data_IF_931178294728
#
_entry.id   IF_931178294728
#
_cell.length_a   1.000
_cell.length_b   1.000
_cell.length_c   1.000
_cell.angle_alpha   90.00
_cell.angle_beta   90.00
_cell.angle_gamma   90.00
#
_symmetry.space_group_name_H-M   'P 1'
#
loop_
_entity.id
_entity.type
_entity.pdbx_description
1 polymer ?
#
# COMPACT_ATOMS: atom_id res chain seq x y z
N UNK A 1 55.35 -21.92 -23.79
CA UNK A 1 54.78 -21.78 -22.82
C UNK A 1 53.82 -20.61 -23.10
N UNK A 2 52.80 -21.15 -23.68
CA UNK A 2 51.68 -20.37 -24.29
C UNK A 2 51.07 -19.33 -23.00
N UNK A 3 51.43 -17.83 -22.80
CA UNK A 3 50.72 -17.50 -21.74
C UNK A 3 49.33 -17.08 -22.04
N UNK A 4 48.21 -17.35 -21.37
CA UNK A 4 46.79 -17.09 -21.33
C UNK A 4 47.10 -15.43 -21.01
N UNK A 5 46.62 -15.00 -22.00
CA UNK A 5 45.77 -13.52 -21.74
C UNK A 5 44.71 -13.99 -20.27
N UNK A 6 44.71 -12.21 -19.35
CA UNK A 6 43.93 -12.19 -18.20
C UNK A 6 42.43 -12.11 -18.79
N UNK A 7 41.24 -12.71 -18.23
CA UNK A 7 40.38 -12.60 -18.78
C UNK A 7 39.71 -11.16 -18.47
N UNK A 8 39.00 -10.62 -19.72
CA UNK A 8 38.52 -9.46 -19.52
C UNK A 8 37.93 -8.86 -18.53
N UNK A 9 37.71 -7.99 -17.93
CA UNK A 9 36.72 -7.31 -16.92
C UNK A 9 35.43 -7.22 -16.88
N UNK A 10 34.53 -7.72 -16.08
CA UNK A 10 33.21 -7.70 -16.16
C UNK A 10 32.53 -6.38 -16.71
N UNK A 11 31.53 -6.74 -17.67
CA UNK A 11 30.83 -5.51 -17.92
C UNK A 11 29.98 -4.56 -17.01
N UNK A 12 29.99 -2.96 -17.48
CA UNK A 12 29.65 -2.41 -16.23
C UNK A 12 27.97 -2.42 -16.20
N UNK A 13 27.62 -2.49 -15.20
CA UNK A 13 26.35 -3.19 -14.20
C UNK A 13 25.52 -1.61 -15.34
N UNK A 14 23.89 -2.16 -16.07
CA UNK A 14 22.94 -1.67 -16.57
C UNK A 14 22.65 -0.25 -15.39
N UNK A 15 21.84 0.65 -16.18
CA UNK A 15 21.50 1.02 -15.20
C UNK A 15 20.23 0.97 -14.49
N UNK A 16 19.57 0.14 -15.23
CA UNK A 16 18.60 -0.37 -14.69
C UNK A 16 18.87 -1.66 -13.19
N UNK A 17 20.05 -1.83 -13.19
CA UNK A 17 20.76 -2.71 -12.30
C UNK A 17 21.16 -1.87 -11.06
N UNK A 18 21.75 -0.84 -11.59
CA UNK A 18 22.00 -0.10 -10.49
C UNK A 18 20.96 0.62 -9.99
N UNK A 19 19.48 1.08 -10.44
CA UNK A 19 18.38 1.40 -9.69
C UNK A 19 17.70 -0.03 -8.86
N UNK A 20 17.93 -1.10 -9.02
CA UNK A 20 17.39 -2.35 -8.63
C UNK A 20 18.38 -2.36 -6.98
N UNK A 21 19.63 -2.49 -6.94
CA UNK A 21 20.92 -2.51 -6.68
C UNK A 21 20.84 -1.59 -5.20
N UNK A 22 20.27 -0.21 -5.30
CA UNK A 22 20.01 1.18 -4.56
C UNK A 22 18.43 0.86 -3.97
N UNK A 23 17.66 0.62 -4.72
CA UNK A 23 16.70 0.33 -4.11
C UNK A 23 16.62 -1.06 -3.50
N UNK A 24 17.16 -2.28 -3.59
CA UNK A 24 16.95 -3.03 -2.72
C UNK A 24 18.42 -2.89 -1.22
N UNK A 25 19.59 -1.93 -1.59
CA UNK A 25 20.38 -1.46 -0.33
C UNK A 25 19.68 -0.73 0.33
N UNK A 26 18.66 0.49 0.16
CA UNK A 26 17.99 1.31 1.00
C UNK A 26 16.93 0.45 1.71
N UNK A 27 15.82 0.11 1.25
CA UNK A 27 15.26 -1.25 1.48
C UNK A 27 15.67 -2.36 2.67
N UNK A 28 17.03 -2.50 2.29
CA UNK A 28 17.47 -3.21 3.71
C UNK A 28 17.93 -2.37 4.94
N UNK A 29 18.47 -1.12 4.11
CA UNK A 29 18.75 -0.04 5.50
C UNK A 29 17.62 0.03 6.39
N UNK A 30 16.48 0.67 5.90
CA UNK A 30 15.32 0.93 5.95
C UNK A 30 15.20 -0.22 7.18
N UNK A 31 14.60 -1.42 6.76
CA UNK A 31 14.77 -2.69 7.65
C UNK A 31 15.02 -2.94 8.59
N UNK A 32 16.63 -2.92 8.80
CA UNK A 32 17.90 -3.50 9.39
C UNK A 32 17.58 -2.03 10.81
N UNK A 33 17.52 -0.87 10.38
CA UNK A 33 17.05 0.42 11.01
C UNK A 33 15.87 0.43 12.35
N UNK A 34 15.28 -0.42 11.65
CA UNK A 34 13.48 -0.32 11.91
C UNK A 34 13.10 -1.25 13.10
N UNK A 35 13.83 -2.71 13.01
CA UNK A 35 13.79 -3.99 13.24
C UNK A 35 13.48 -4.14 14.65
N UNK A 36 14.71 -3.27 15.23
CA UNK A 36 15.12 -3.11 16.77
C UNK A 36 13.85 -2.59 17.37
N UNK A 37 14.00 -1.12 16.45
CA UNK A 37 13.03 0.13 17.42
C UNK A 37 11.56 0.00 16.85
N UNK A 38 11.15 -0.39 16.06
CA UNK A 38 9.31 -0.09 16.12
C UNK A 38 9.08 -2.09 15.92
N UNK A 39 8.06 -2.01 16.79
CA UNK A 39 7.15 -3.01 17.20
C UNK A 39 6.82 -3.67 16.31
N UNK A 40 6.71 -5.44 16.16
CA UNK A 40 6.42 -5.67 14.92
C UNK A 40 4.86 -5.97 15.27
N UNK A 41 4.15 -5.65 16.23
CA UNK A 41 2.24 -5.85 15.96
C UNK A 41 2.21 -4.06 15.44
N UNK A 42 2.86 -2.99 15.73
CA UNK A 42 2.43 -1.82 15.23
C UNK A 42 2.54 -1.87 13.69
N UNK A 43 3.68 -2.10 13.01
CA UNK A 43 3.68 -2.23 11.59
C UNK A 43 2.85 -3.12 10.98
N UNK A 44 2.15 -4.53 11.67
CA UNK A 44 1.27 -4.97 11.36
C UNK A 44 -0.07 -4.42 11.36
N UNK A 45 -0.62 -4.21 12.09
CA UNK A 45 -1.95 -3.05 12.41
C UNK A 45 -1.95 -2.25 11.48
N UNK A 46 -1.09 -1.66 11.10
CA UNK A 46 -0.73 -0.51 9.76
C UNK A 46 -1.03 -1.33 8.42
N UNK A 47 -0.54 -2.90 8.54
CA UNK A 47 -1.19 -4.02 7.24
C UNK A 47 -2.07 -3.99 7.09
N UNK A 48 -3.03 -4.50 8.60
CA UNK A 48 -4.43 -5.02 8.13
C UNK A 48 -5.25 -3.79 8.23
N UNK A 49 -4.80 -2.56 8.35
CA UNK A 49 -5.60 -1.48 8.33
C UNK A 49 -5.59 -0.67 6.83
N UNK A 50 -4.92 -1.05 5.97
CA UNK A 50 -4.64 -1.08 4.51
C UNK A 50 -4.81 -2.30 3.40
N UNK A 51 -5.64 -3.47 4.50
CA UNK A 51 -6.01 -4.64 3.78
C UNK A 51 -7.48 -4.77 3.10
N UNK A 52 -7.09 -4.84 2.23
CA UNK A 52 -8.64 -5.04 1.41
C UNK A 52 -9.55 -6.07 1.88
N UNK A 53 -9.15 -6.84 2.88
CA UNK A 53 -9.88 -8.52 3.21
C UNK A 53 -10.32 -7.25 4.30
N UNK A 54 -10.30 -6.08 4.91
CA UNK A 54 -11.43 -5.49 5.97
C UNK A 54 -11.78 -4.27 5.17
N UNK A 55 -11.69 -3.76 3.94
CA UNK A 55 -12.22 -2.61 3.63
C UNK A 55 -12.91 -3.43 2.50
N UNK A 56 -12.98 -4.55 2.02
CA UNK A 56 -14.32 -4.82 1.22
C UNK A 56 -15.59 -5.18 1.68
N UNK A 57 -15.75 -5.77 2.79
CA UNK A 57 -16.76 -6.08 3.48
C UNK A 57 -16.88 -4.95 3.94
N UNK A 58 -16.10 -3.65 4.70
CA UNK A 58 -16.92 -3.09 5.53
C UNK A 58 -17.44 -2.19 4.15
N UNK A 59 -16.87 -1.70 3.23
CA UNK A 59 -17.38 -0.73 2.28
C UNK A 59 -19.51 -1.36 1.76
N UNK A 60 -19.17 -3.11 1.86
CA UNK A 60 -20.02 -3.76 0.96
C UNK A 60 -21.30 -3.41 2.21
N UNK A 61 -21.00 -3.75 3.43
CA UNK A 61 -21.79 -3.66 5.01
C UNK A 61 -22.28 -2.03 4.95
N UNK A 62 -21.52 -1.11 4.90
CA UNK A 62 -22.23 0.18 4.89
C UNK A 62 -23.11 0.70 4.04
N UNK A 63 -22.85 -0.44 2.44
CA UNK A 63 -23.89 -0.16 1.49
C UNK A 63 -25.00 -0.57 1.45
N UNK A 64 -25.36 -1.92 2.19
CA UNK A 64 -26.41 -2.89 2.31
C UNK A 64 -27.49 -2.38 3.89
N UNK A 65 -26.28 -1.26 4.50
CA UNK A 65 -27.20 -1.25 6.13
C UNK A 65 -28.43 -0.63 5.67
N UNK A 66 -29.70 -0.94 5.98
CA UNK A 66 -30.74 -0.29 5.82
C UNK A 66 -31.18 0.73 6.71
N UNK A 67 -30.37 1.75 7.49
CA UNK A 67 -29.84 2.98 7.68
C UNK A 67 -28.62 3.90 7.72
N UNK A 68 -28.54 3.15 6.32
CA UNK A 68 -27.05 3.62 5.62
C UNK A 68 -27.37 5.41 5.18
N UNK A 69 -28.15 5.18 4.49
CA UNK A 69 -28.77 6.78 4.01
C UNK A 69 -29.92 7.03 3.70
N UNK A 70 -31.40 7.19 4.37
CA UNK A 70 -32.32 7.42 4.55
C UNK A 70 -32.93 8.67 3.44
N UNK A 71 -31.68 9.28 2.95
CA UNK A 71 -31.44 10.89 2.26
C UNK A 71 -30.62 11.05 1.49
N UNK A 72 -29.15 10.96 1.50
CA UNK A 72 -28.00 11.36 1.23
C UNK A 72 -27.39 10.47 -0.78
N UNK A 73 -27.79 10.76 -1.51
CA UNK A 73 -27.65 9.98 -2.74
C UNK A 73 -26.32 10.08 -3.02
N UNK A 74 -25.48 11.17 -2.65
CA UNK A 74 -23.83 11.61 -2.20
C UNK A 74 -23.21 10.76 -1.52
N UNK A 75 -23.76 10.27 -0.46
CA UNK A 75 -22.67 9.57 0.68
C UNK A 75 -22.49 8.02 -0.23
N UNK A 76 -23.74 7.59 -0.81
CA UNK A 76 -23.78 5.83 -1.87
C UNK A 76 -23.22 6.09 -3.07
N UNK A 77 -22.61 7.45 -3.77
CA UNK A 77 -21.76 7.25 -4.79
C UNK A 77 -20.53 7.33 -4.20
N UNK A 78 -19.89 7.90 -2.97
CA UNK A 78 -18.20 8.15 -2.78
C UNK A 78 -18.30 6.53 -2.32
N UNK A 79 -18.97 5.49 -1.37
CA UNK A 79 -18.94 3.92 -1.16
C UNK A 79 -18.99 3.43 -2.59
N UNK A 80 -19.56 3.59 -3.42
CA UNK A 80 -19.92 2.83 -4.66
C UNK A 80 -18.39 3.14 -5.76
N UNK A 81 -18.00 4.47 -5.78
CA UNK A 81 -16.72 4.66 -6.33
C UNK A 81 -15.49 4.26 -5.62
N UNK A 82 -15.66 4.12 -4.14
CA UNK A 82 -14.25 3.39 -3.26
C UNK A 82 -15.03 1.96 -3.92
N UNK A 83 -15.62 1.47 -3.87
CA UNK A 83 -15.78 0.01 -4.30
C UNK A 83 -15.30 -0.70 -5.80
N UNK A 84 -15.56 0.86 -6.69
CA UNK A 84 -15.42 0.42 -8.14
C UNK A 84 -13.74 0.44 -8.18
N UNK A 85 -13.16 1.79 -7.27
CA UNK A 85 -11.91 1.79 -7.46
C UNK A 85 -11.03 1.05 -7.06
N UNK A 86 -11.61 -0.14 -5.77
CA UNK A 86 -11.22 -1.20 -5.32
C UNK A 86 -10.92 -2.29 -5.88
N UNK A 87 -11.72 -2.33 -7.08
CA UNK A 87 -11.92 -3.62 -7.84
C UNK A 87 -10.71 -2.85 -8.83
N UNK A 88 -10.93 -1.84 -9.73
CA UNK A 88 -9.85 -1.75 -10.67
C UNK A 88 -8.28 -1.72 -9.99
N UNK A 89 -8.42 -1.38 -9.25
CA UNK A 89 -7.04 -1.34 -8.31
C UNK A 89 -6.76 -2.95 -8.34
N UNK A 90 -7.33 -4.14 -7.57
CA UNK A 90 -6.94 -5.11 -8.06
C UNK A 90 -6.64 -6.27 -9.04
N UNK A 91 -7.54 -5.70 -10.32
CA UNK A 91 -7.59 -5.96 -11.63
C UNK A 91 -6.53 -5.16 -12.46
N UNK A 92 -5.81 -3.85 -11.98
CA UNK A 92 -4.44 -3.36 -12.36
C UNK A 92 -3.48 -4.42 -12.12
N UNK A 93 -3.53 -4.26 -10.47
CA UNK A 93 -1.99 -4.66 -9.57
C UNK A 93 -1.67 -6.15 -9.76
N UNK A 94 -2.90 -6.93 -10.00
CA UNK A 94 -3.06 -8.37 -10.13
C UNK A 94 -2.25 -9.11 -11.12
N UNK A 95 -2.43 -8.43 -12.15
CA UNK A 95 -2.15 -8.88 -13.50
C UNK A 95 -0.48 -8.51 -13.71
N UNK A 96 0.14 -7.23 -13.41
CA UNK A 96 0.82 -6.38 -13.24
C UNK A 96 1.96 -7.11 -12.63
N UNK A 97 1.60 -7.43 -11.38
CA UNK A 97 2.21 -8.69 -10.90
C UNK A 97 2.29 -9.90 -10.99
N UNK A 98 1.74 -10.41 -12.12
CA UNK A 98 2.39 -11.68 -12.72
C UNK A 98 3.29 -11.43 -14.06
N UNK A 99 3.12 -10.06 -14.98
CA UNK A 99 3.80 -9.58 -15.72
C UNK A 99 5.20 -9.26 -15.05
N UNK A 100 5.32 -8.76 -14.14
CA UNK A 100 7.10 -8.05 -13.44
C UNK A 100 7.72 -9.46 -13.03
N UNK A 101 6.87 -9.67 -11.85
CA UNK A 101 7.36 -10.98 -11.22
C UNK A 101 8.57 -10.69 -10.78
N UNK A 102 8.84 -9.44 -9.85
CA UNK A 102 10.13 -9.49 -9.33
C UNK A 102 9.41 -9.80 -7.85
N UNK A 103 10.78 -10.22 -7.87
CA UNK A 103 11.26 -11.28 -6.22
C UNK A 103 10.86 -10.52 -4.75
N UNK A 104 10.58 -10.92 -3.72
CA UNK A 104 10.87 -10.23 -2.90
C UNK A 104 12.11 -10.42 -2.03
N UNK A 105 12.17 -9.04 -0.74
CA UNK A 105 13.55 -8.91 0.10
C UNK A 105 13.50 -10.76 0.89
N UNK A 106 14.55 -10.73 0.55
CA UNK A 106 14.93 -11.84 1.20
C UNK A 106 14.48 -12.24 2.95
N UNK A 107 14.99 -10.89 3.57
CA UNK A 107 14.96 -10.87 4.87
C UNK A 107 13.44 -10.90 5.10
N UNK A 108 12.28 -11.27 4.57
CA UNK A 108 10.56 -11.20 4.58
C UNK A 108 10.62 -12.31 5.83
N UNK A 109 10.78 -12.27 6.85
CA UNK A 109 10.83 -13.26 7.77
C UNK A 109 9.59 -13.21 8.58
N UNK A 110 8.69 -14.36 8.82
CA UNK A 110 7.34 -13.99 9.47
C UNK A 110 6.06 -13.75 8.87
N UNK A 111 6.27 -14.68 7.52
CA UNK A 111 4.71 -14.90 6.75
C UNK A 111 4.54 -15.96 7.26
N UNK A 112 3.74 -15.73 8.39
CA UNK A 112 2.60 -17.00 8.85
C UNK A 112 1.25 -16.79 8.14
N UNK A 113 0.96 -17.57 7.16
CA UNK A 113 -0.19 -18.19 6.75
C UNK A 113 -1.17 -16.39 6.22
N UNK A 114 -0.52 -16.14 4.96
CA UNK A 114 -1.72 -15.57 4.24
C UNK A 114 -0.91 -15.35 3.08
N UNK A 115 -1.90 -16.53 2.28
CA UNK A 115 -1.67 -17.03 1.26
C UNK A 115 -0.36 -17.11 0.38
N UNK A 116 -0.05 -18.24 -0.13
CA UNK A 116 1.19 -18.30 -0.77
C UNK A 116 0.93 -18.23 -2.39
N UNK A 117 -0.16 -17.06 -2.54
CA UNK A 117 -0.39 -17.04 -4.01
C UNK A 117 0.50 -15.49 -4.23
N UNK A 118 0.79 -14.45 -3.09
CA UNK A 118 1.67 -13.38 -4.11
C UNK A 118 3.01 -13.45 -3.23
N UNK A 119 3.76 -14.20 -4.37
CA UNK A 119 5.05 -14.31 -4.42
C UNK A 119 5.90 -13.09 -4.74
N UNK A 120 5.26 -11.93 -5.69
CA UNK A 120 5.83 -10.90 -6.27
C UNK A 120 5.66 -9.45 -5.38
N UNK A 121 6.54 -8.79 -5.35
CA UNK A 121 6.69 -7.48 -4.89
C UNK A 121 6.19 -6.42 -5.36
N UNK A 122 6.28 -6.80 -6.95
CA UNK A 122 6.06 -4.90 -7.40
C UNK A 122 5.30 -5.51 -8.72
N UNK A 123 3.25 -4.47 -8.61
CA UNK A 123 3.93 -3.10 -7.59
C UNK A 123 2.97 -3.61 -5.96
N UNK A 124 2.85 -2.65 -4.67
CA UNK A 124 2.83 -2.78 -3.56
C UNK A 124 1.20 -2.61 -4.10
N UNK A 125 0.04 -4.03 -3.37
CA UNK A 125 -1.07 -3.70 -3.64
C UNK A 125 -1.69 -2.83 -2.35
N UNK A 126 -1.17 -2.74 -1.43
CA UNK A 126 -1.37 -2.08 -0.03
C UNK A 126 -1.49 -1.10 -0.04
N UNK A 127 0.08 -0.80 -0.56
CA UNK A 127 0.71 1.11 -1.30
C UNK A 127 -0.20 1.27 -2.19
N UNK A 128 -0.91 0.92 -3.34
CA UNK A 128 -1.68 1.24 -3.94
C UNK A 128 -3.50 1.43 -3.61
N UNK A 129 -3.52 0.39 -3.04
CA UNK A 129 -5.11 0.86 -2.34
C UNK A 129 -5.43 1.86 -1.17
N UNK A 130 -4.25 2.22 -0.50
CA UNK A 130 -4.47 3.14 0.26
C UNK A 130 -3.81 4.43 -0.27
N UNK A 131 -3.44 4.71 -1.05
CA UNK A 131 -3.51 5.82 -1.95
C UNK A 131 -4.33 6.15 -2.72
N UNK A 132 -5.41 4.77 -3.34
CA UNK A 132 -6.65 5.22 -4.03
C UNK A 132 -7.42 5.73 -3.09
N UNK A 133 -7.31 5.19 -1.88
CA UNK A 133 -8.42 5.44 -1.09
C UNK A 133 -8.45 6.73 -0.25
N UNK A 134 -6.87 7.00 -0.06
CA UNK A 134 -6.62 8.82 0.07
C UNK A 134 -6.73 9.94 -0.82
N UNK A 135 -6.58 9.33 -2.28
CA UNK A 135 -7.27 10.25 -3.37
C UNK A 135 -8.82 10.21 -3.54
N UNK A 136 -9.32 9.36 -3.84
CA UNK A 136 -10.87 9.17 -3.64
C UNK A 136 -11.64 10.36 -2.54
N UNK A 137 -10.84 10.22 -1.54
CA UNK A 137 -11.56 10.80 0.17
C UNK A 137 -11.42 12.08 -0.48
N UNK A 138 -9.74 12.65 -1.15
CA UNK A 138 -9.57 13.69 -1.07
C UNK A 138 -10.16 14.47 -2.31
N UNK A 139 -11.36 13.81 -3.42
CA UNK A 139 -11.86 13.95 -4.26
C UNK A 139 -13.09 14.30 -3.89
N UNK A 140 -13.55 13.71 -2.65
CA UNK A 140 -15.01 13.63 -2.60
C UNK A 140 -14.94 14.63 -0.63
N UNK A 141 -13.83 15.36 -0.36
CA UNK A 141 -13.50 16.20 0.87
C UNK A 141 -14.82 17.16 0.96
N UNK A 142 -15.23 17.84 0.16
CA UNK A 142 -16.57 18.72 -0.12
C UNK A 142 -17.52 18.05 0.94
N UNK A 143 -18.21 17.16 0.34
CA UNK A 143 -19.09 16.01 0.62
C UNK A 143 -18.89 15.43 2.00
N UNK A 144 -17.38 15.12 2.23
CA UNK A 144 -17.30 14.74 3.95
C UNK A 144 -17.51 15.92 4.80
N UNK A 145 -16.56 16.84 4.42
CA UNK A 145 -16.60 18.47 5.19
C UNK A 145 -18.17 18.66 5.17
N UNK A 146 -18.99 18.26 4.82
CA UNK A 146 -20.77 18.58 4.85
C UNK A 146 -21.05 18.07 5.87
N UNK A 147 -20.96 16.56 5.44
CA UNK A 147 -21.33 15.58 6.37
C UNK A 147 -20.77 15.48 7.96
N UNK A 148 -19.58 15.93 7.81
CA UNK A 148 -19.04 16.00 9.74
C UNK A 148 -19.14 17.30 10.05
N UNK A 149 -19.21 18.09 9.44
CA UNK A 149 -19.63 19.82 9.90
C UNK A 149 -20.86 19.41 10.23
N UNK A 150 -21.82 18.75 10.38
CA UNK A 150 -23.17 18.60 10.89
C UNK A 150 -22.78 17.73 12.41
N UNK A 151 -21.62 17.31 12.82
CA UNK A 151 -21.42 16.94 13.93
C UNK A 151 -20.76 17.59 15.36
N UNK A 152 -20.47 19.03 14.68
CA UNK A 152 -20.00 20.11 15.45
C UNK A 152 -18.60 19.70 16.14
N UNK A 153 -17.79 19.15 15.14
CA UNK A 153 -16.37 18.66 15.16
C UNK A 153 -15.61 19.45 14.31
N UNK A 154 -15.32 20.75 14.01
CA UNK A 154 -14.71 21.39 13.21
C UNK A 154 -13.21 21.27 13.13
N UNK A 155 -12.77 20.72 14.42
CA UNK A 155 -11.11 20.61 14.50
C UNK A 155 -11.36 19.10 13.57
N UNK A 156 -11.68 17.92 13.64
CA UNK A 156 -11.69 16.68 12.70
C UNK A 156 -11.80 16.89 11.56
N UNK A 157 -12.34 18.14 10.98
CA UNK A 157 -12.74 18.14 9.55
C UNK A 157 -11.13 18.91 8.91
N UNK A 158 -10.67 19.55 9.88
CA UNK A 158 -9.55 20.55 9.72
C UNK A 158 -8.76 19.59 9.01
N UNK A 159 -8.98 18.46 10.03
CA UNK A 159 -7.32 17.54 9.76
C UNK A 159 -7.64 16.33 9.29
N UNK A 160 -8.87 16.06 8.81
CA UNK A 160 -9.31 15.05 8.49
C UNK A 160 -8.36 14.41 6.85
N UNK A 161 -8.07 15.21 6.11
CA UNK A 161 -7.02 14.59 4.89
C UNK A 161 -5.60 14.92 5.21
N UNK A 162 -5.00 15.73 6.12
CA UNK A 162 -3.67 15.38 6.72
C UNK A 162 -3.81 13.88 7.55
N UNK A 163 -4.58 13.25 8.11
CA UNK A 163 -4.72 12.08 8.74
C UNK A 163 -4.68 11.31 8.14
N UNK A 164 -5.23 10.80 6.33
CA UNK A 164 -5.64 10.45 5.83
C UNK A 164 -4.27 9.87 5.10
N UNK A 165 -3.98 10.95 4.73
CA UNK A 165 -2.81 11.24 3.91
C UNK A 165 -1.83 10.47 4.60
N UNK A 166 -1.58 10.84 5.79
CA UNK A 166 -0.34 10.67 7.16
C UNK A 166 -0.65 8.94 7.20
N UNK A 167 -1.65 8.57 7.57
CA UNK A 167 -2.06 6.72 7.28
C UNK A 167 -1.90 6.38 5.91
N UNK A 168 -1.95 6.76 4.63
CA UNK A 168 -1.57 6.40 3.50
C UNK A 168 -0.03 6.27 3.46
N UNK A 169 0.28 7.15 3.66
CA UNK A 169 2.28 7.02 3.64
C UNK A 169 2.62 6.49 4.39
N UNK A 170 2.01 6.19 6.01
CA UNK A 170 2.68 4.92 7.16
C UNK A 170 2.10 3.78 6.42
N UNK A 171 1.05 3.72 5.48
CA UNK A 171 0.70 2.22 5.92
C UNK A 171 1.72 1.66 4.29
N UNK A 172 1.73 2.49 3.06
CA UNK A 172 2.92 2.10 2.47
C UNK A 172 4.64 1.90 3.18
N UNK A 173 4.96 3.15 3.97
CA UNK A 173 5.88 2.80 4.00
C UNK A 173 6.48 1.34 5.22
N UNK A 174 5.27 0.88 6.05
CA UNK A 174 5.25 -0.39 7.10
C UNK A 174 5.42 -1.58 6.06
N UNK A 175 5.20 -1.37 4.31
CA UNK A 175 5.35 -2.66 3.84
C UNK A 175 7.16 -2.75 3.81
N UNK A 176 7.70 -1.82 3.35
CA UNK A 176 9.08 -1.98 3.31
C UNK A 176 9.95 -1.97 4.74
N UNK A 177 9.60 -1.67 5.47
CA UNK A 177 9.82 -1.70 7.13
C UNK A 177 9.48 -3.52 7.84
N UNK A 178 8.81 -3.41 6.98
CA UNK A 178 7.91 -5.55 7.33
C UNK A 178 8.84 -6.08 6.40
N UNK A 179 9.99 -5.51 5.42
CA UNK A 179 10.59 -6.38 4.44
C UNK A 179 9.99 -7.10 3.37
N UNK A 180 8.32 -6.22 2.88
CA UNK A 180 7.32 -7.21 2.27
C UNK A 180 7.72 -6.71 0.86
N UNK A 181 8.33 -5.39 0.99
CA UNK A 181 8.54 -4.40 -0.60
C UNK A 181 9.46 -3.76 0.07
N UNK A 182 10.12 -3.17 -1.40
CA UNK A 182 11.04 -2.44 -1.85
C UNK A 182 10.20 -1.13 -1.86
N UNK A 183 11.36 0.15 -1.86
CA UNK A 183 11.21 1.31 -2.09
C UNK A 183 10.56 1.93 -3.07
#
# INVERSE_FOLDING_TARGET
>A
MVSKSPPPPPPSPSLLRRIVDFDTAISHRLYTLTHPILPYYFLKTLEISGDGFLFFPLILSLLLYPLAFSNTVNSNVLLINLLIGGVIDLLLIGPLKHVIRRARPVYNKNMFVSFSVDNWSFPSGHSSRVSMIATILYLYFDLIEEFVAQNENDLFVDYFMVIVIGWAATTAFSRVLLGRHFV
#
